data_IF_443160070000
#
_entry.id   IF_443160070000
#
_cell.length_a   1.000
_cell.length_b   1.000
_cell.length_c   1.000
_cell.angle_alpha   90.00
_cell.angle_beta   90.00
_cell.angle_gamma   90.00
#
_symmetry.space_group_name_H-M   'P 1'
#
loop_
_entity.id
_entity.type
_entity.pdbx_description
1 polymer ?
#
# COMPACT_ATOMS: atom_id res chain seq x y z
N UNK A 1 0.41 -6.60 29.32
CA UNK A 1 1.09 -5.88 28.44
C UNK A 1 1.83 -7.22 27.61
N UNK A 2 1.94 -7.42 26.29
CA UNK A 2 2.70 -8.31 25.21
C UNK A 2 3.49 -7.15 24.74
N UNK A 3 4.49 -8.04 24.56
CA UNK A 3 5.28 -7.54 23.98
C UNK A 3 5.67 -7.64 22.43
N UNK A 4 6.32 -7.60 21.17
CA UNK A 4 6.57 -7.68 19.85
C UNK A 4 7.64 -6.81 19.39
N UNK A 5 8.44 -7.51 18.87
CA UNK A 5 9.58 -6.80 17.76
C UNK A 5 9.67 -6.90 16.31
N UNK A 6 9.10 -6.20 15.44
CA UNK A 6 8.44 -6.09 14.36
C UNK A 6 9.40 -5.41 13.12
N UNK A 7 10.10 -6.52 12.37
CA UNK A 7 11.05 -5.82 11.39
C UNK A 7 10.08 -5.89 10.25
N UNK A 8 10.62 -4.36 9.98
CA UNK A 8 9.17 -3.84 8.63
C UNK A 8 10.68 -3.15 7.53
N UNK A 9 10.14 -3.16 6.61
CA UNK A 9 10.51 -2.62 5.31
C UNK A 9 10.05 -1.60 5.30
N UNK A 10 11.16 -0.22 5.39
CA UNK A 10 10.88 1.11 5.22
C UNK A 10 10.75 1.80 3.84
N UNK A 11 9.55 2.00 3.10
CA UNK A 11 9.67 2.57 2.06
C UNK A 11 10.21 3.68 1.88
N UNK A 12 9.89 4.42 2.78
CA UNK A 12 10.89 6.18 3.47
C UNK A 12 12.13 5.77 2.94
N UNK A 13 13.00 5.04 3.57
CA UNK A 13 14.30 4.58 3.28
C UNK A 13 14.32 4.23 2.28
N UNK A 14 13.78 3.68 1.32
CA UNK A 14 13.97 2.85 0.34
C UNK A 14 13.55 4.58 -0.78
N UNK A 15 13.32 4.74 -0.88
CA UNK A 15 13.23 6.15 -1.79
C UNK A 15 14.13 6.91 -1.21
N UNK A 16 14.54 7.36 0.25
CA UNK A 16 15.78 7.87 0.15
C UNK A 16 17.10 8.06 -0.50
N UNK A 17 17.47 6.15 0.17
CA UNK A 17 18.78 5.70 -0.56
C UNK A 17 18.37 5.01 -1.81
N UNK A 18 17.67 4.98 -2.92
CA UNK A 18 17.79 5.42 -4.03
C UNK A 18 17.74 6.80 -4.83
N UNK A 19 17.27 7.49 -4.00
CA UNK A 19 17.38 9.16 -4.62
C UNK A 19 19.18 9.08 -4.62
N UNK A 20 19.40 9.20 -3.60
CA UNK A 20 20.88 8.94 -3.29
C UNK A 20 21.98 8.31 -3.64
N UNK A 21 21.47 7.08 -4.08
CA UNK A 21 22.30 6.37 -5.47
C UNK A 21 22.11 6.93 -6.58
N UNK A 22 21.14 7.59 -7.06
CA UNK A 22 20.62 8.04 -8.35
C UNK A 22 21.63 9.48 -8.92
N UNK A 23 21.48 10.54 -7.69
CA UNK A 23 22.21 11.13 -7.37
C UNK A 23 24.04 10.82 -7.56
N UNK A 24 24.33 10.22 -6.74
CA UNK A 24 25.61 9.59 -6.77
C UNK A 24 26.65 8.81 -8.05
N UNK A 25 25.76 8.14 -8.53
CA UNK A 25 25.74 7.57 -9.97
C UNK A 25 25.80 8.63 -11.36
N UNK A 26 24.84 9.41 -11.33
CA UNK A 26 25.20 10.42 -12.26
C UNK A 26 25.93 11.60 -12.02
N UNK A 27 26.34 11.91 -10.82
CA UNK A 27 27.92 12.66 -10.65
C UNK A 27 29.00 12.30 -10.61
N UNK A 28 28.86 10.46 -10.31
CA UNK A 28 30.36 9.76 -10.97
C UNK A 28 30.46 9.80 -12.51
N UNK A 29 29.04 9.51 -12.84
CA UNK A 29 29.30 9.18 -14.63
C UNK A 29 29.65 10.76 -15.12
N UNK A 30 29.49 11.83 -14.96
CA UNK A 30 30.09 13.04 -15.27
C UNK A 30 31.56 13.40 -15.03
N UNK A 31 32.07 12.98 -13.79
CA UNK A 31 33.34 12.91 -13.65
C UNK A 31 34.00 11.73 -14.49
N UNK A 32 33.84 10.53 -14.21
CA UNK A 32 33.88 9.41 -15.34
C UNK A 32 34.29 10.35 -17.21
N UNK A 33 32.95 10.78 -17.39
CA UNK A 33 33.10 11.70 -18.67
C UNK A 33 34.20 12.79 -18.95
N UNK A 34 34.33 13.72 -18.15
CA UNK A 34 35.24 14.17 -17.94
C UNK A 34 36.88 13.95 -18.16
N UNK A 35 36.96 12.90 -17.16
CA UNK A 35 38.23 12.61 -16.89
C UNK A 35 39.15 11.65 -17.82
N UNK A 36 38.34 10.24 -18.30
CA UNK A 36 38.41 9.40 -19.04
C UNK A 36 37.76 9.25 -20.40
N UNK A 37 38.48 8.66 -21.48
CA UNK A 37 37.72 8.34 -22.68
C UNK A 37 38.03 7.03 -23.81
N UNK A 38 37.40 6.27 -24.43
CA UNK A 38 35.95 6.33 -24.57
C UNK A 38 35.41 4.92 -24.29
N UNK A 39 34.17 4.87 -23.80
CA UNK A 39 33.09 3.95 -24.15
C UNK A 39 32.94 2.27 -22.81
N UNK A 40 34.55 1.77 -22.54
CA UNK A 40 34.37 0.06 -21.61
C UNK A 40 33.88 0.59 -20.26
N UNK A 41 34.49 1.89 -19.86
CA UNK A 41 34.67 2.03 -18.15
C UNK A 41 33.79 2.67 -17.70
N UNK A 42 32.76 3.55 -18.29
CA UNK A 42 31.70 3.88 -17.37
C UNK A 42 30.81 2.88 -17.61
N UNK A 43 30.72 2.16 -18.37
CA UNK A 43 29.34 1.58 -18.04
C UNK A 43 29.55 0.29 -17.13
N UNK A 44 30.73 -0.23 -16.91
CA UNK A 44 31.77 -0.98 -15.51
C UNK A 44 31.59 -0.63 -14.14
N UNK A 45 31.74 0.84 -14.66
CA UNK A 45 31.86 1.85 -13.20
C UNK A 45 30.14 1.82 -12.70
N UNK A 46 29.17 1.96 -13.69
CA UNK A 46 27.77 2.36 -13.72
C UNK A 46 27.36 0.76 -12.94
N UNK A 47 27.74 -0.12 -13.66
CA UNK A 47 27.16 -1.57 -12.76
C UNK A 47 27.82 -1.60 -11.73
N UNK A 48 29.08 -1.63 -11.35
CA UNK A 48 29.79 -1.80 -9.79
C UNK A 48 28.86 -0.88 -9.02
N UNK A 49 28.40 0.47 -9.17
CA UNK A 49 27.96 1.63 -8.47
C UNK A 49 26.29 1.06 -8.55
N UNK A 50 25.75 0.36 -9.20
CA UNK A 50 24.22 -0.13 -9.08
C UNK A 50 24.21 -1.58 -8.19
N UNK A 51 25.13 -2.11 -8.54
CA UNK A 51 25.06 -3.41 -7.42
C UNK A 51 25.77 -3.23 -6.07
N UNK A 52 26.18 -2.08 -5.55
CA UNK A 52 26.85 -1.50 -4.66
C UNK A 52 25.56 -0.69 -3.95
N UNK A 53 24.93 -0.47 -4.63
CA UNK A 53 23.55 0.81 -4.38
C UNK A 53 22.75 -0.21 -3.89
N UNK A 54 22.41 -1.10 -4.46
CA UNK A 54 21.37 -2.30 -4.69
C UNK A 54 21.72 -2.85 -2.86
N UNK A 55 22.63 -3.38 -3.18
CA UNK A 55 23.24 -4.22 -1.50
C UNK A 55 23.13 -3.12 -0.10
N UNK A 56 23.55 -1.83 -0.83
CA UNK A 56 23.07 -0.70 0.54
C UNK A 56 21.92 -0.43 0.54
N UNK A 57 20.64 -0.16 -0.13
CA UNK A 57 19.56 -0.18 -0.23
C UNK A 57 18.69 -1.37 0.54
N UNK A 58 19.08 -2.34 -0.08
CA UNK A 58 18.47 -3.73 0.86
C UNK A 58 18.66 -4.16 2.37
N UNK A 59 20.01 -4.08 2.04
CA UNK A 59 20.39 -4.03 4.26
C UNK A 59 20.11 -2.89 5.13
N UNK A 60 19.61 -1.77 4.27
CA UNK A 60 19.37 -0.77 5.10
C UNK A 60 18.02 0.00 5.45
N UNK A 61 16.90 -0.68 4.46
CA UNK A 61 15.68 -0.63 4.27
C UNK A 61 15.38 -0.92 5.45
N UNK A 62 15.46 -2.22 6.40
CA UNK A 62 15.18 -2.68 7.31
C UNK A 62 15.01 -2.00 8.51
N UNK A 63 13.81 -1.60 9.18
CA UNK A 63 14.04 -0.85 10.36
C UNK A 63 13.18 -2.01 11.52
N UNK A 64 13.30 -2.66 12.63
CA UNK A 64 12.63 -3.51 13.91
C UNK A 64 12.09 -2.16 14.52
N UNK A 65 10.69 -2.39 14.49
CA UNK A 65 10.28 -1.66 15.50
C UNK A 65 9.31 -2.72 17.02
N UNK A 66 9.77 -1.86 17.77
CA UNK A 66 9.63 -2.70 19.26
C UNK A 66 8.33 -2.09 19.61
N UNK A 67 7.14 -3.17 19.59
CA UNK A 67 6.23 -2.35 19.67
C UNK A 67 5.13 -3.61 21.27
N UNK A 68 4.53 -2.56 22.27
CA UNK A 68 4.19 -3.31 23.36
C UNK A 68 2.84 -2.80 23.14
N UNK A 69 1.64 -3.71 23.50
CA UNK A 69 0.69 -3.57 23.42
C UNK A 69 -0.55 -4.57 24.41
N UNK A 70 -1.40 -3.60 25.02
CA UNK A 70 -1.90 -3.73 26.61
C UNK A 70 -3.44 -3.01 25.58
N UNK A 71 -4.45 -3.54 26.90
CA UNK A 71 -5.78 -3.52 26.37
C UNK A 71 -6.17 -1.94 26.02
N UNK A 72 -5.70 -1.13 26.86
CA UNK A 72 -5.87 0.35 26.80
C UNK A 72 -5.07 1.15 25.84
N UNK A 73 -3.76 0.66 25.62
CA UNK A 73 -2.62 1.57 25.20
C UNK A 73 -1.54 0.74 23.96
N UNK A 74 -1.41 1.11 22.89
CA UNK A 74 -0.27 0.23 21.91
C UNK A 74 0.92 1.35 21.89
N UNK A 75 2.17 0.85 22.42
CA UNK A 75 3.47 1.47 22.20
C UNK A 75 4.40 1.43 20.96
N UNK A 76 4.80 2.43 19.95
CA UNK A 76 5.57 2.12 18.72
C UNK A 76 6.84 3.22 18.89
N UNK A 77 7.62 2.05 19.51
CA UNK A 77 9.00 2.41 19.57
C UNK A 77 9.36 3.43 20.69
N UNK A 78 8.94 3.32 21.95
CA UNK A 78 8.53 3.82 23.15
C UNK A 78 7.69 5.08 23.54
N UNK A 79 6.72 5.57 21.61
CA UNK A 79 5.70 6.68 21.56
C UNK A 79 4.37 5.76 22.34
N UNK A 80 3.99 6.19 23.29
CA UNK A 80 2.48 5.85 24.01
C UNK A 80 1.52 6.62 22.85
N UNK A 81 -0.04 5.46 22.37
CA UNK A 81 -1.06 5.77 21.60
C UNK A 81 -1.87 5.12 22.57
N UNK A 82 -2.98 5.73 22.86
CA UNK A 82 -4.50 4.90 23.01
C UNK A 82 -5.04 4.59 22.13
N UNK A 83 -5.62 3.13 22.42
CA UNK A 83 -6.08 2.23 21.30
C UNK A 83 -7.39 3.38 21.01
N UNK A 84 -8.32 3.56 21.93
CA UNK A 84 -9.45 4.79 22.01
C UNK A 84 -9.33 5.49 20.21
N UNK A 85 -7.69 6.25 20.13
CA UNK A 85 -7.40 7.21 18.81
C UNK A 85 -7.67 6.51 17.90
N UNK A 86 -7.54 4.92 17.05
CA UNK A 86 -7.26 4.37 16.22
C UNK A 86 -8.59 4.61 15.83
N UNK A 87 -9.00 5.24 14.51
CA UNK A 87 -10.35 5.20 13.82
C UNK A 87 -10.21 4.32 12.31
N UNK A 88 -9.07 3.64 12.06
CA UNK A 88 -9.71 2.78 10.78
C UNK A 88 -8.21 1.58 11.08
N UNK A 89 -8.19 0.68 11.09
CA UNK A 89 -7.20 -0.36 10.78
C UNK A 89 -7.08 -1.01 9.36
N UNK A 90 -6.12 -1.86 8.77
CA UNK A 90 -6.26 -2.68 7.28
C UNK A 90 -4.91 -3.63 7.73
N UNK A 91 -5.43 -4.84 7.68
CA UNK A 91 -4.06 -6.08 7.49
C UNK A 91 -4.39 -6.60 5.75
N UNK A 92 -3.28 -6.32 5.14
CA UNK A 92 -3.46 -6.42 3.78
C UNK A 92 -2.06 -7.82 3.62
N UNK A 93 -2.25 -8.60 2.62
CA UNK A 93 -1.19 -9.80 2.37
C UNK A 93 -0.84 -9.97 1.09
N UNK A 94 0.40 -9.59 0.61
CA UNK A 94 0.74 -9.89 -0.60
C UNK A 94 1.49 -11.36 -0.71
N UNK A 95 2.23 -11.82 -1.86
CA UNK A 95 2.95 -12.89 -2.11
C UNK A 95 4.38 -13.02 -1.33
N UNK A 96 5.27 -11.68 -0.80
CA UNK A 96 6.23 -11.32 -0.33
C UNK A 96 6.33 -10.36 0.98
N UNK A 97 5.32 -9.93 1.17
CA UNK A 97 5.04 -8.77 2.67
C UNK A 97 3.72 -9.21 2.91
N UNK A 98 3.52 -9.14 4.07
CA UNK A 98 2.06 -8.30 5.32
C UNK A 98 1.96 -6.72 5.78
N UNK A 99 0.73 -6.23 4.96
CA UNK A 99 1.04 -5.05 5.37
C UNK A 99 -0.19 -4.95 6.35
N UNK A 100 0.50 -4.12 7.16
CA UNK A 100 -0.50 -3.25 8.89
C UNK A 100 -0.34 -1.97 8.70
N UNK A 101 -1.93 -1.22 8.32
CA UNK A 101 -1.93 -0.03 8.12
C UNK A 101 -3.27 0.45 9.41
N UNK A 102 -2.21 1.35 10.59
CA UNK A 102 -3.17 1.75 11.48
C UNK A 102 -3.33 3.12 11.34
N UNK A 103 -4.56 3.86 11.46
CA UNK A 103 -4.87 5.21 10.80
C UNK A 103 -5.56 5.98 12.19
N UNK A 104 -4.82 6.36 13.13
CA UNK A 104 -5.28 7.23 14.51
C UNK A 104 -5.57 8.51 13.87
N UNK A 105 -6.53 8.99 15.00
CA UNK A 105 -6.88 10.34 14.90
C UNK A 105 -6.18 11.25 14.26
N UNK A 106 -4.52 11.49 14.90
CA UNK A 106 -3.66 12.33 15.12
C UNK A 106 -2.38 11.98 13.42
N UNK A 107 -2.15 10.67 13.92
CA UNK A 107 -1.08 10.48 12.79
C UNK A 107 -1.23 9.04 12.17
N UNK A 108 -0.52 8.42 11.23
CA UNK A 108 -1.17 6.95 10.37
C UNK A 108 0.51 6.12 10.78
N UNK A 109 0.05 4.94 11.16
CA UNK A 109 1.40 3.97 11.04
C UNK A 109 1.06 3.10 9.35
N UNK A 110 2.27 3.00 9.13
CA UNK A 110 2.15 1.73 7.86
C UNK A 110 3.66 0.66 8.35
N UNK A 111 3.24 -0.13 8.15
CA UNK A 111 4.05 -1.27 8.77
C UNK A 111 4.26 -2.87 7.02
N UNK A 112 4.92 -2.70 6.72
CA UNK A 112 5.37 -4.05 5.02
C UNK A 112 6.45 -4.84 5.65
N UNK A 113 5.62 -5.72 6.28
CA UNK A 113 6.81 -6.78 7.11
C UNK A 113 7.10 -8.19 6.50
N UNK A 114 8.32 -8.47 5.87
CA UNK A 114 8.64 -9.72 5.06
C UNK A 114 7.90 -10.96 5.39
N UNK A 115 7.54 -11.79 4.73
CA UNK A 115 6.53 -12.80 5.00
C UNK A 115 7.74 -13.92 6.01
N UNK A 116 8.93 -14.40 5.64
CA UNK A 116 9.93 -14.98 5.90
C UNK A 116 10.53 -14.42 7.67
N UNK A 117 9.82 -12.97 8.33
CA UNK A 117 9.93 -12.69 9.39
C UNK A 117 9.02 -12.24 10.36
N UNK A 118 7.68 -12.95 10.09
CA UNK A 118 6.29 -12.75 10.28
C UNK A 118 6.13 -13.29 11.45
N UNK A 119 6.52 -14.13 12.08
CA UNK A 119 5.85 -14.90 13.16
C UNK A 119 5.24 -13.63 14.21
N UNK A 120 6.12 -13.00 15.64
CA UNK A 120 5.56 -11.86 15.66
C UNK A 120 4.87 -10.99 15.35
N UNK A 121 4.50 -10.78 14.15
CA UNK A 121 3.52 -10.43 13.18
C UNK A 121 2.35 -10.72 13.69
N UNK A 122 2.32 -11.90 13.15
CA UNK A 122 0.65 -12.42 13.13
C UNK A 122 0.28 -12.53 14.29
N UNK A 123 0.97 -13.32 15.44
CA UNK A 123 0.60 -13.06 17.11
C UNK A 123 0.07 -11.42 17.53
N UNK A 124 0.94 -10.42 17.28
CA UNK A 124 0.59 -8.79 17.14
C UNK A 124 -0.85 -8.69 17.14
N UNK A 125 -1.12 -9.38 15.15
CA UNK A 125 -2.29 -9.30 14.34
C UNK A 125 -3.32 -9.65 15.58
N UNK A 126 -3.25 -10.84 15.49
CA UNK A 126 -4.57 -11.57 16.39
C UNK A 126 -4.83 -10.75 17.73
N UNK A 127 -3.78 -10.70 18.23
CA UNK A 127 -3.96 -10.26 19.42
C UNK A 127 -4.63 -8.24 19.74
N UNK A 128 -4.46 -7.86 18.58
CA UNK A 128 -4.58 -6.34 17.77
C UNK A 128 -6.35 -6.15 17.87
N UNK A 129 -6.74 -7.27 16.79
CA UNK A 129 -7.76 -7.74 16.50
C UNK A 129 -9.00 -7.66 17.78
N UNK A 130 -8.51 -8.69 18.37
CA UNK A 130 -8.95 -9.31 20.24
C UNK A 130 -9.07 -7.78 20.33
N UNK A 131 -8.18 -6.91 20.53
CA UNK A 131 -8.35 -5.92 21.79
C UNK A 131 -9.09 -4.49 21.22
N UNK A 132 -9.23 -4.94 19.67
CA UNK A 132 -10.21 -3.39 18.90
C UNK A 132 -11.36 -4.39 19.43
N UNK A 133 -11.65 -5.74 18.98
CA UNK A 133 -13.31 -6.36 19.11
C UNK A 133 -13.71 -6.00 20.71
N UNK A 134 -12.80 -6.10 21.91
CA UNK A 134 -13.37 -5.80 23.43
C UNK A 134 -13.34 -4.29 23.07
N UNK A 135 -12.73 -3.38 22.36
CA UNK A 135 -12.72 -2.12 22.88
C UNK A 135 -14.21 -1.32 22.28
N UNK A 136 -14.14 -2.19 20.84
CA UNK A 136 -15.84 -1.85 20.48
C UNK A 136 -17.16 -2.44 20.78
N UNK A 137 -16.95 -3.32 21.55
CA UNK A 137 -18.00 -3.62 22.55
C UNK A 137 -18.91 -2.68 23.64
N UNK A 138 -17.67 -1.86 23.86
CA UNK A 138 -17.94 -0.72 25.08
C UNK A 138 -18.29 0.35 24.71
N UNK A 139 -18.43 0.39 23.17
CA UNK A 139 -18.71 2.25 22.70
C UNK A 139 -19.98 1.67 21.60
N UNK A 140 -20.80 2.35 22.06
CA UNK A 140 -21.84 2.92 21.06
C UNK A 140 -21.67 3.59 19.42
N UNK A 141 -20.71 4.41 19.87
CA UNK A 141 -20.34 5.19 18.88
C UNK A 141 -18.68 4.99 18.54
N UNK A 142 -18.45 5.75 17.08
CA UNK A 142 -16.85 6.05 17.16
C UNK A 142 -16.38 4.68 17.09
N UNK A 143 -16.93 3.17 16.47
CA UNK A 143 -16.54 2.14 16.09
C UNK A 143 -14.58 2.01 15.74
N UNK A 144 -13.85 1.13 15.87
CA UNK A 144 -12.56 1.32 15.41
C UNK A 144 -12.94 0.20 14.21
N UNK A 145 -13.21 0.98 12.65
CA UNK A 145 -13.37 -0.23 12.20
C UNK A 145 -12.53 -0.56 10.60
N UNK A 146 -12.46 -1.72 9.93
CA UNK A 146 -11.42 -2.19 9.16
C UNK A 146 -11.57 -1.61 8.02
N UNK A 147 -10.59 -0.63 7.27
CA UNK A 147 -10.99 0.24 6.19
C UNK A 147 -11.23 -0.66 5.00
N UNK A 148 -12.36 -0.54 4.07
CA UNK A 148 -12.45 -1.25 3.36
C UNK A 148 -12.77 0.17 2.00
N UNK A 149 -11.40 -0.01 0.92
CA UNK A 149 -11.76 0.98 0.38
C UNK A 149 -13.23 0.74 -0.51
N UNK A 150 -13.74 0.01 -0.93
CA UNK A 150 -15.06 0.44 -1.80
C UNK A 150 -16.09 0.98 -0.75
N UNK A 151 -15.98 1.88 0.71
CA UNK A 151 -17.19 2.18 1.27
C UNK A 151 -16.82 3.68 1.41
N UNK A 152 -15.61 3.86 0.84
CA UNK A 152 -14.82 5.33 0.38
C UNK A 152 -15.47 6.62 -0.22
N UNK A 153 -15.46 7.85 -0.03
CA UNK A 153 -15.74 8.61 -0.96
C UNK A 153 -14.99 8.41 -2.58
N UNK A 154 -13.50 8.16 -2.78
CA UNK A 154 -12.93 7.81 -3.86
C UNK A 154 -13.07 6.84 -4.55
N UNK A 155 -13.66 5.83 -3.72
CA UNK A 155 -14.40 4.52 -4.57
C UNK A 155 -15.38 4.86 -5.34
N UNK A 156 -16.25 5.27 -4.54
CA UNK A 156 -17.73 6.03 -5.12
C UNK A 156 -17.46 6.90 -6.42
N UNK A 157 -16.39 7.91 -6.62
CA UNK A 157 -16.06 8.32 -7.90
C UNK A 157 -15.18 7.91 -8.76
N UNK A 158 -14.64 6.73 -8.24
CA UNK A 158 -14.11 6.15 -9.37
C UNK A 158 -15.47 4.86 -9.80
N UNK A 159 -15.87 4.51 -9.25
CA UNK A 159 -17.21 3.73 -9.74
C UNK A 159 -18.11 4.48 -10.49
N UNK A 160 -18.31 5.65 -10.35
CA UNK A 160 -19.11 7.51 -10.90
C UNK A 160 -18.55 7.39 -12.46
N UNK A 161 -16.96 7.29 -12.39
CA UNK A 161 -16.27 7.65 -13.40
C UNK A 161 -16.90 6.05 -14.47
N UNK A 162 -16.60 4.98 -13.69
CA UNK A 162 -16.64 3.80 -14.61
C UNK A 162 -17.61 3.69 -15.54
N UNK A 163 -18.74 4.47 -14.77
CA UNK A 163 -20.25 4.28 -15.17
C UNK A 163 -19.99 5.03 -16.63
N UNK A 164 -19.55 6.15 -16.39
CA UNK A 164 -19.56 7.46 -17.47
C UNK A 164 -19.05 6.71 -18.95
N UNK A 165 -17.85 5.88 -18.19
CA UNK A 165 -16.64 5.49 -19.24
C UNK A 165 -17.79 4.18 -20.50
N UNK A 166 -18.56 3.55 -19.68
CA UNK A 166 -19.69 2.82 -20.03
C UNK A 166 -20.45 3.05 -20.64
N UNK A 167 -21.27 4.04 -20.33
CA UNK A 167 -22.35 4.57 -21.44
C UNK A 167 -21.87 5.79 -22.24
N UNK A 168 -20.92 6.19 -22.48
CA UNK A 168 -20.30 6.36 -23.42
C UNK A 168 -19.70 5.68 -24.50
N UNK A 169 -19.13 4.77 -24.17
CA UNK A 169 -18.24 3.92 -25.14
C UNK A 169 -19.88 2.77 -25.77
N UNK A 170 -20.72 2.78 -24.84
CA UNK A 170 -22.34 2.08 -25.68
C UNK A 170 -23.22 3.40 -26.22
N UNK A 171 -22.93 4.72 -25.89
CA UNK A 171 -23.77 5.65 -26.80
C UNK A 171 -22.61 5.52 -28.17
N UNK A 172 -21.05 5.69 -28.39
CA UNK A 172 -20.34 5.36 -29.52
C UNK A 172 -20.89 4.26 -30.65
N UNK A 173 -20.82 3.24 -29.87
CA UNK A 173 -21.42 2.03 -30.24
C UNK A 173 -22.61 2.16 -31.10
N UNK A 174 -23.75 2.63 -30.61
CA UNK A 174 -25.11 3.41 -31.35
C UNK A 174 -24.84 3.91 -32.10
N UNK A 175 -24.16 5.54 -31.99
CA UNK A 175 -24.27 6.35 -32.92
C UNK A 175 -23.09 5.91 -34.54
N UNK A 176 -22.08 5.24 -33.84
CA UNK A 176 -21.29 4.40 -34.53
C UNK A 176 -21.21 3.35 -35.00
N UNK A 177 -22.42 2.35 -35.78
CA UNK A 177 -22.56 0.70 -35.71
C UNK A 177 -21.51 0.18 -36.78
N UNK A 178 -21.19 0.96 -37.93
CA UNK A 178 -20.30 0.66 -38.94
C UNK A 178 -19.16 0.50 -38.83
N UNK A 179 -18.33 1.36 -37.99
CA UNK A 179 -17.38 1.42 -37.55
C UNK A 179 -16.76 0.47 -36.06
N UNK A 180 -17.95 0.50 -35.50
CA UNK A 180 -17.55 -0.40 -34.21
C UNK A 180 -18.08 -1.73 -34.43
N UNK A 181 -17.03 -2.75 -34.88
CA UNK A 181 -17.55 -4.28 -35.16
C UNK A 181 -18.17 -4.81 -34.25
N UNK A 182 -18.41 -6.24 -34.17
CA UNK A 182 -19.24 -6.99 -33.30
C UNK A 182 -18.05 -7.28 -32.27
N UNK A 183 -17.13 -7.31 -32.86
CA UNK A 183 -15.76 -7.80 -32.09
C UNK A 183 -15.57 -6.39 -30.40
N UNK A 184 -15.73 -5.17 -30.75
CA UNK A 184 -15.64 -4.17 -30.02
C UNK A 184 -17.49 -4.34 -28.76
N UNK A 185 -18.16 -4.91 -29.49
CA UNK A 185 -19.20 -5.03 -28.64
C UNK A 185 -19.00 -6.64 -27.53
N UNK A 186 -18.31 -7.60 -28.21
CA UNK A 186 -18.00 -8.62 -26.99
C UNK A 186 -16.96 -8.39 -26.11
N UNK A 187 -15.80 -7.24 -26.53
CA UNK A 187 -14.90 -7.06 -25.69
C UNK A 187 -15.69 -6.00 -24.62
N UNK A 188 -16.58 -5.67 -25.32
CA UNK A 188 -17.28 -4.21 -23.83
C UNK A 188 -18.00 -4.97 -22.71
N UNK A 189 -18.29 -5.82 -23.12
CA UNK A 189 -19.54 -6.94 -22.70
C UNK A 189 -18.48 -8.10 -22.04
N UNK A 190 -17.61 -8.22 -22.73
CA UNK A 190 -15.78 -8.99 -20.78
C UNK A 190 -15.81 -7.98 -20.21
N UNK A 191 -15.42 -6.61 -20.39
CA UNK A 191 -14.97 -5.46 -19.85
C UNK A 191 -16.10 -4.97 -18.86
N UNK A 192 -17.63 -5.33 -19.20
CA UNK A 192 -19.00 -4.55 -18.20
C UNK A 192 -18.54 -5.99 -17.40
N UNK A 193 -18.85 -7.07 -17.50
CA UNK A 193 -18.64 -8.31 -16.86
C UNK A 193 -18.11 -8.28 -15.84
N UNK A 194 -16.63 -7.90 -16.21
CA UNK A 194 -15.08 -7.68 -15.42
C UNK A 194 -15.61 -6.48 -14.40
N UNK A 195 -16.26 -5.31 -14.17
CA UNK A 195 -16.05 -4.70 -13.95
C UNK A 195 -17.22 -4.76 -12.69
N UNK A 196 -18.17 -5.00 -13.10
CA UNK A 196 -19.67 -5.42 -12.32
C UNK A 196 -19.36 -5.85 -11.05
N UNK A 197 -18.37 -6.79 -10.69
CA UNK A 197 -18.45 -7.36 -9.02
C UNK A 197 -17.85 -6.09 -8.39
N UNK A 198 -17.13 -5.32 -8.76
CA UNK A 198 -16.25 -4.12 -8.20
C UNK A 198 -17.19 -2.90 -8.41
N UNK A 199 -18.50 -2.36 -9.13
CA UNK A 199 -19.12 -1.63 -8.91
C UNK A 199 -19.94 -2.26 -8.35
N UNK A 200 -20.60 -3.26 -7.62
CA UNK A 200 -21.56 -3.78 -6.79
C UNK A 200 -21.11 -3.58 -5.78
N UNK A 201 -19.85 -3.80 -5.80
CA UNK A 201 -18.97 -4.23 -4.56
C UNK A 201 -19.14 -2.24 -3.56
N UNK A 202 -19.37 -0.98 -4.38
CA UNK A 202 -18.69 0.15 -4.44
C UNK A 202 -20.20 1.01 -4.01
N UNK A 203 -21.35 0.17 -4.59
CA UNK A 203 -22.52 0.55 -4.29
C UNK A 203 -23.37 -0.01 -3.37
N UNK A 204 -23.11 -1.67 -3.26
CA UNK A 204 -24.20 -2.57 -2.50
C UNK A 204 -24.17 -2.12 -1.16
N UNK A 205 -23.17 -1.19 -0.26
CA UNK A 205 -23.31 -1.10 0.87
C UNK A 205 -23.45 0.64 1.58
N UNK A 206 -24.55 1.18 1.33
CA UNK A 206 -24.50 2.46 1.90
C UNK A 206 -25.65 2.63 2.46
N UNK A 207 -26.62 1.59 2.58
CA UNK A 207 -28.19 1.73 2.72
C UNK A 207 -28.30 1.10 4.70
N UNK A 208 -27.41 0.94 5.13
CA UNK A 208 -27.01 0.22 6.56
C UNK A 208 -26.20 1.56 7.57
N UNK A 209 -26.35 2.53 7.99
CA UNK A 209 -25.98 3.20 8.74
C UNK A 209 -26.97 3.31 9.25
#
# INVERSE_FOLDING_TARGET
MKKYKIKNFSIKRLILFVSFAFVLVVLLSILTSLYYNPKIFPAIVLFILTAFSFMIIKNNCIITYNIILDNDYIFFNNKKIDIIDIRNYNFSETEKYYGCRLIFKSYKIFLNIPKKDSGNYLDFKEDLIEIITLQNKKRSDNLIVEYNWYNTKLAKIYGYIMIGIMLTWLMLMVMFPNKLNISNLGLFLIVSAGLLPILLKIFRNNRYV
#
